data_IF_727556340367
#
_entry.id   IF_727556340367
#
_cell.length_a   1.000
_cell.length_b   1.000
_cell.length_c   1.000
_cell.angle_alpha   90.00
_cell.angle_beta   90.00
_cell.angle_gamma   90.00
#
_symmetry.space_group_name_H-M   'P 1'
#
loop_
_entity.id
_entity.type
_entity.pdbx_description
1 polymer ?
#
# COMPACT_ATOMS: atom_id res chain seq x y z
N UNK A 1 10.09 -20.11 -5.96
CA UNK A 1 11.27 -20.07 -6.68
C UNK A 1 12.39 -19.28 -6.74
N UNK A 2 12.54 -17.92 -6.69
CA UNK A 2 13.05 -16.62 -6.60
C UNK A 2 13.08 -16.49 -5.02
N UNK A 3 12.55 -16.75 -4.06
CA UNK A 3 12.27 -16.69 -2.47
C UNK A 3 13.52 -17.73 -1.78
N UNK A 4 12.94 -19.23 -2.57
CA UNK A 4 13.69 -20.04 -2.24
C UNK A 4 15.58 -20.08 -2.41
N UNK A 5 15.84 -19.16 -3.19
CA UNK A 5 17.34 -18.84 -3.27
C UNK A 5 17.32 -17.44 -2.73
N UNK A 6 17.23 -16.69 -2.51
CA UNK A 6 17.34 -15.39 -1.83
C UNK A 6 17.12 -15.55 -0.23
N UNK A 7 16.66 -16.47 0.45
CA UNK A 7 16.47 -16.65 1.74
C UNK A 7 17.73 -17.35 1.91
N UNK A 8 18.40 -18.43 1.46
CA UNK A 8 19.61 -19.17 1.87
C UNK A 8 20.89 -18.04 1.52
N UNK A 9 20.68 -17.20 0.44
CA UNK A 9 21.42 -16.50 0.65
C UNK A 9 22.04 -15.56 1.41
N UNK A 10 20.64 -14.93 1.88
CA UNK A 10 20.62 -13.99 2.88
C UNK A 10 21.37 -14.44 4.51
N UNK A 11 21.00 -15.56 4.81
CA UNK A 11 21.36 -16.76 5.63
C UNK A 11 22.94 -16.34 6.22
N UNK A 12 23.50 -16.71 4.63
CA UNK A 12 24.85 -16.72 4.25
C UNK A 12 25.64 -15.24 4.76
N UNK A 13 24.82 -14.13 4.55
CA UNK A 13 25.56 -12.58 4.87
C UNK A 13 25.11 -12.37 6.69
N UNK A 14 23.88 -13.19 6.71
CA UNK A 14 23.38 -12.99 8.04
C UNK A 14 24.24 -13.76 9.47
N UNK A 15 24.54 -14.48 8.65
CA UNK A 15 25.73 -15.15 9.80
C UNK A 15 26.94 -14.97 10.05
N UNK A 16 27.66 -13.92 8.74
CA UNK A 16 29.15 -13.03 8.70
C UNK A 16 29.09 -11.77 8.99
N UNK A 17 28.11 -11.23 8.98
CA UNK A 17 28.11 -9.70 9.14
C UNK A 17 27.27 -8.94 10.32
N UNK A 18 26.09 -9.74 9.70
CA UNK A 18 24.44 -9.11 10.47
C UNK A 18 23.76 -10.62 11.51
N UNK A 19 24.19 -10.70 12.60
CA UNK A 19 23.48 -12.20 13.44
C UNK A 19 22.48 -11.66 13.37
N UNK A 20 21.59 -12.77 12.63
CA UNK A 20 20.06 -12.56 12.94
C UNK A 20 19.05 -11.82 12.26
N UNK A 21 19.78 -11.29 11.20
CA UNK A 21 19.18 -10.29 10.38
C UNK A 21 18.17 -11.58 9.61
N UNK A 22 17.29 -10.87 9.54
CA UNK A 22 15.76 -11.18 8.66
C UNK A 22 15.22 -10.04 7.50
N UNK A 23 15.36 -11.27 5.91
CA UNK A 23 15.02 -10.17 4.84
C UNK A 23 13.80 -9.87 4.80
N UNK A 24 13.75 -8.61 4.71
CA UNK A 24 12.46 -7.97 4.29
C UNK A 24 12.34 -8.25 2.74
N UNK A 25 11.65 -8.71 2.41
CA UNK A 25 11.15 -9.25 0.42
C UNK A 25 9.61 -8.18 0.67
N UNK A 26 9.52 -8.36 -0.60
CA UNK A 26 8.53 -8.19 -1.51
C UNK A 26 7.09 -8.80 -0.76
N UNK A 27 5.82 -7.61 -1.09
CA UNK A 27 4.64 -7.48 -1.12
C UNK A 27 4.17 -8.98 -1.24
N UNK A 28 4.32 -9.74 -2.15
CA UNK A 28 3.81 -10.93 -3.09
C UNK A 28 4.48 -12.31 -2.45
N UNK A 29 5.27 -12.31 -1.74
CA UNK A 29 6.06 -13.43 -0.80
C UNK A 29 4.83 -13.96 -0.10
N UNK A 30 4.07 -13.17 0.55
CA UNK A 30 2.55 -14.00 1.15
C UNK A 30 1.48 -14.32 0.44
N UNK A 31 1.75 -13.96 -1.07
CA UNK A 31 0.49 -14.49 -1.97
C UNK A 31 0.06 -16.04 -1.91
N UNK A 32 1.27 -16.86 -1.74
CA UNK A 32 0.94 -18.43 -2.02
C UNK A 32 0.33 -18.93 -0.65
N UNK A 33 0.23 -18.04 0.35
CA UNK A 33 0.05 -18.48 1.20
C UNK A 33 -1.49 -18.59 1.78
N UNK A 34 -2.46 -17.53 1.03
CA UNK A 34 -4.01 -17.44 0.89
C UNK A 34 -4.21 -16.68 -0.22
N UNK A 35 -4.14 -17.48 -1.65
CA UNK A 35 -4.40 -17.32 -2.91
C UNK A 35 -5.97 -16.86 -2.70
N UNK A 36 -6.64 -17.45 -2.30
CA UNK A 36 -7.89 -16.61 -2.75
C UNK A 36 -8.04 -15.34 -1.75
N UNK A 37 -7.71 -15.09 -0.48
CA UNK A 37 -7.46 -13.62 0.20
C UNK A 37 -6.96 -12.88 -0.86
N UNK A 38 -5.74 -13.24 -1.78
CA UNK A 38 -5.18 -12.33 -2.61
C UNK A 38 -6.40 -11.69 -3.71
N UNK A 39 -7.13 -12.39 -4.43
CA UNK A 39 -8.46 -11.91 -5.09
C UNK A 39 -8.77 -11.43 -4.52
N UNK A 40 -9.93 -11.65 -3.26
CA UNK A 40 -11.17 -11.11 -2.57
C UNK A 40 -10.15 -9.37 -2.22
N UNK A 41 -8.93 -9.44 -2.18
CA UNK A 41 -8.28 -8.58 -0.97
C UNK A 41 -8.05 -7.20 -2.29
N UNK A 42 -7.72 -7.93 -3.45
CA UNK A 42 -7.55 -7.14 -4.90
C UNK A 42 -8.86 -6.21 -5.08
N UNK A 43 -10.34 -7.57 -5.08
CA UNK A 43 -11.74 -6.64 -6.29
C UNK A 43 -11.95 -5.87 -4.36
N UNK A 44 -12.11 -5.82 -3.75
CA UNK A 44 -12.50 -4.92 -2.21
C UNK A 44 -11.61 -3.81 -2.38
N UNK A 45 -10.55 -3.93 -2.29
CA UNK A 45 -9.69 -2.66 -2.51
C UNK A 45 -9.70 -1.89 -3.85
N UNK A 46 -9.87 -2.57 -4.94
CA UNK A 46 -10.15 -1.74 -6.18
C UNK A 46 -11.83 -0.92 -6.07
N UNK A 47 -12.28 -1.93 -6.02
CA UNK A 47 -13.89 -1.61 -5.68
C UNK A 47 -13.98 -0.01 -4.55
N UNK A 48 -13.47 -0.10 -3.56
CA UNK A 48 -13.13 0.80 -2.54
C UNK A 48 -12.17 2.44 -3.47
N UNK A 49 -11.18 1.89 -4.11
CA UNK A 49 -10.81 2.71 -5.48
C UNK A 49 -11.82 3.21 -6.38
N UNK A 50 -12.66 3.06 -6.36
CA UNK A 50 -13.77 3.26 -7.90
C UNK A 50 -14.80 4.07 -7.07
N UNK A 51 -15.20 3.57 -5.65
CA UNK A 51 -15.93 4.36 -4.57
C UNK A 51 -15.40 5.70 -4.64
N UNK A 52 -14.04 5.71 -4.15
CA UNK A 52 -13.51 7.44 -3.77
C UNK A 52 -13.31 8.28 -4.84
N UNK A 53 -13.11 7.00 -6.43
CA UNK A 53 -12.85 8.11 -7.30
C UNK A 53 -14.18 8.95 -7.39
N UNK A 54 -15.43 8.45 -6.85
CA UNK A 54 -16.57 9.40 -7.42
C UNK A 54 -16.55 10.61 -5.80
N UNK A 55 -16.06 9.77 -4.76
CA UNK A 55 -16.21 10.69 -3.58
C UNK A 55 -15.25 11.80 -3.63
N UNK A 56 -14.10 11.61 -4.26
CA UNK A 56 -13.31 13.16 -4.26
C UNK A 56 -13.69 14.13 -5.22
N UNK A 57 -13.89 14.11 -5.58
CA UNK A 57 -15.11 15.65 -5.62
C UNK A 57 -15.66 16.16 -4.65
N UNK A 58 -16.64 15.16 -4.45
CA UNK A 58 -17.40 16.15 -3.04
C UNK A 58 -16.74 16.58 -1.93
N UNK A 59 -15.45 16.21 -2.11
CA UNK A 59 -14.74 16.77 -0.97
C UNK A 59 -13.62 18.16 -1.40
N UNK A 60 -13.66 18.69 -2.48
CA UNK A 60 -13.18 19.60 -3.29
C UNK A 60 -11.16 18.61 -3.40
N UNK A 61 -11.44 17.39 -3.31
CA UNK A 61 -9.87 16.71 -3.82
C UNK A 61 -9.72 16.19 -5.35
N UNK A 62 -8.26 16.09 -5.54
CA UNK A 62 -8.17 15.35 -6.91
C UNK A 62 -8.47 14.38 -7.22
N UNK A 63 -9.69 13.73 -8.29
CA UNK A 63 -9.98 12.64 -8.64
C UNK A 63 -8.38 11.88 -8.99
N UNK A 64 -8.19 10.97 -8.05
CA UNK A 64 -7.55 9.63 -8.39
C UNK A 64 -7.87 8.26 -8.98
N UNK A 65 -7.62 7.95 -10.05
CA UNK A 65 -7.80 7.26 -11.00
C UNK A 65 -7.26 5.91 -10.38
N UNK A 66 -8.17 4.81 -9.85
CA UNK A 66 -7.23 3.27 -9.19
C UNK A 66 -7.35 2.23 -10.17
N UNK A 67 -5.74 2.73 -9.45
CA UNK A 67 -4.41 1.71 -10.60
C UNK A 67 -4.22 0.32 -10.35
N UNK A 68 -4.55 -0.78 -11.26
CA UNK A 68 -4.50 -1.65 -10.62
C UNK A 68 -3.05 -2.04 -9.91
N UNK A 69 -1.68 -1.89 -10.24
CA UNK A 69 -0.87 -1.90 -9.51
C UNK A 69 -0.98 -2.28 -7.93
N UNK A 70 -1.12 -0.49 -7.44
CA UNK A 70 -1.12 -0.70 -5.63
C UNK A 70 -2.69 -1.73 -5.34
N UNK A 71 -3.47 -1.23 -5.95
CA UNK A 71 -4.64 -2.46 -5.47
C UNK A 71 -4.56 -3.63 -5.26
N UNK A 72 -3.63 -4.02 -6.28
CA UNK A 72 -3.60 -5.59 -6.79
C UNK A 72 -2.71 -6.00 -5.61
N UNK A 73 -1.31 -4.84 -5.81
CA UNK A 73 -0.15 -5.69 -4.09
C UNK A 73 -0.74 -5.59 -3.04
N UNK A 74 -0.99 -4.16 -2.69
CA UNK A 74 -1.36 -3.68 -1.49
C UNK A 74 -2.70 -4.05 -1.34
N UNK A 75 -3.63 -3.76 -1.78
CA UNK A 75 -4.90 -4.29 -1.64
C UNK A 75 -5.05 -6.04 -1.42
N UNK A 76 -4.23 -6.52 -1.86
CA UNK A 76 -4.09 -8.20 -1.92
C UNK A 76 -3.51 -8.76 -0.59
N UNK A 77 -2.63 -7.50 -0.12
CA UNK A 77 -1.65 -8.19 0.93
C UNK A 77 -2.56 -7.81 2.14
N UNK A 78 -3.15 -6.56 2.02
CA UNK A 78 -4.28 -6.36 3.12
C UNK A 78 -5.14 -7.26 3.20
N UNK A 79 -5.55 -7.75 2.15
CA UNK A 79 -7.13 -9.02 2.26
C UNK A 79 -5.72 -10.53 2.59
N UNK A 80 -4.92 -10.63 2.97
CA UNK A 80 -4.48 -11.56 3.36
C UNK A 80 -4.43 -11.79 4.70
N UNK A 81 -3.61 -10.57 5.15
CA UNK A 81 -3.75 -10.41 6.60
C UNK A 81 -4.62 -10.20 7.39
N UNK A 82 -5.71 -9.46 6.62
CA UNK A 82 -7.57 -9.15 6.79
C UNK A 82 -8.20 -10.74 7.20
N UNK A 83 -7.30 -11.54 6.34
CA UNK A 83 -7.70 -12.90 5.87
C UNK A 83 -7.32 -13.73 7.46
N UNK A 84 -6.61 -13.78 7.78
CA UNK A 84 -5.60 -14.41 8.84
C UNK A 84 -6.38 -13.29 10.51
N UNK A 85 -6.52 -12.10 10.70
CA UNK A 85 -7.00 -11.67 11.47
C UNK A 85 -8.29 -12.02 12.00
N UNK A 86 -9.31 -11.82 11.26
CA UNK A 86 -10.74 -11.48 10.60
C UNK A 86 -11.27 -12.70 9.53
N UNK A 87 -10.91 -13.73 9.57
CA UNK A 87 -11.37 -14.32 8.10
C UNK A 87 -11.79 -13.91 7.27
N UNK A 88 -12.81 -14.48 6.44
CA UNK A 88 -13.59 -14.13 5.24
C UNK A 88 -13.86 -12.16 5.14
N UNK A 89 -14.43 -11.57 6.41
CA UNK A 89 -15.04 -10.55 6.18
C UNK A 89 -13.67 -9.68 6.66
N UNK A 90 -12.67 -9.97 8.03
CA UNK A 90 -11.24 -9.50 7.78
C UNK A 90 -10.86 -9.24 6.12
N UNK A 91 -11.03 -9.96 5.65
CA UNK A 91 -10.55 -10.15 4.16
C UNK A 91 -10.87 -8.75 3.48
N UNK A 92 -12.15 -8.91 3.45
CA UNK A 92 -12.90 -7.30 2.27
C UNK A 92 -12.84 -6.28 3.14
N UNK A 93 -13.20 -6.78 4.76
CA UNK A 93 -12.99 -4.97 5.01
C UNK A 93 -11.81 -4.61 4.96
N UNK A 94 -10.91 -5.33 5.36
CA UNK A 94 -9.42 -4.83 5.75
C UNK A 94 -8.73 -4.63 4.53
N UNK A 95 -8.82 -5.21 3.46
CA UNK A 95 -9.04 -4.22 1.71
C UNK A 95 -9.42 -3.67 1.27
N UNK A 96 -11.03 -3.13 1.46
CA UNK A 96 -11.79 -1.63 1.24
C UNK A 96 -10.99 -0.87 1.93
N UNK A 97 -10.78 -0.71 3.40
CA UNK A 97 -10.07 0.17 3.79
C UNK A 97 -9.20 0.67 3.27
N UNK A 98 -8.51 -0.35 2.90
CA UNK A 98 -6.91 0.22 2.73
C UNK A 98 -7.39 1.14 1.30
N UNK A 99 -7.89 0.23 0.27
CA UNK A 99 -8.31 0.77 -0.75
C UNK A 99 -8.84 2.18 -0.76
N UNK A 100 -9.63 2.31 0.19
CA UNK A 100 -9.74 3.84 0.60
C UNK A 100 -8.68 4.75 0.76
N UNK A 101 -7.88 4.36 1.91
CA UNK A 101 -6.18 4.96 2.21
C UNK A 101 -5.58 5.30 1.08
N UNK A 102 -5.38 4.28 0.22
CA UNK A 102 -4.55 4.42 -1.07
C UNK A 102 -4.94 5.49 -2.45
N UNK A 103 -6.53 5.82 -1.54
CA UNK A 103 -7.34 6.98 -2.89
C UNK A 103 -6.96 8.29 -1.97
N UNK A 104 -7.76 8.33 -0.69
CA UNK A 104 -7.46 9.76 -0.09
C UNK A 104 -6.27 10.09 0.43
N UNK A 105 -5.17 9.42 0.44
CA UNK A 105 -4.10 9.76 1.23
C UNK A 105 -3.19 10.60 0.12
N UNK A 106 -3.27 9.67 -1.25
CA UNK A 106 -2.31 10.01 -2.54
C UNK A 106 -3.32 12.03 -3.15
N UNK A 107 -4.45 11.73 -3.04
CA UNK A 107 -5.56 12.85 -3.22
C UNK A 107 -5.13 14.19 -2.65
N UNK A 108 -4.67 13.72 -1.26
CA UNK A 108 -4.50 14.53 -0.15
C UNK A 108 -3.09 15.52 0.15
N UNK A 109 -2.12 14.69 -0.16
CA UNK A 109 -0.56 14.69 -0.59
C UNK A 109 -0.29 15.26 -1.62
N UNK A 110 -1.36 15.22 -2.97
CA UNK A 110 -0.55 15.86 -3.96
C UNK A 110 -0.70 17.85 -4.24
N UNK A 111 -1.28 18.21 -3.60
CA UNK A 111 -0.83 19.52 -3.31
C UNK A 111 0.29 19.86 -3.05
N UNK A 112 0.82 19.54 -2.30
CA UNK A 112 2.38 18.90 -1.10
C UNK A 112 3.30 18.65 -2.21
N UNK A 113 2.86 18.01 -2.79
CA UNK A 113 3.56 17.59 -4.44
C UNK A 113 4.48 18.65 -5.13
N UNK A 114 2.70 19.55 -5.35
CA UNK A 114 3.36 20.53 -7.02
C UNK A 114 4.04 21.53 -6.15
N UNK A 115 4.10 22.03 -5.02
CA UNK A 115 4.84 22.78 -4.36
C UNK A 115 6.37 22.96 -4.86
N UNK A 116 6.83 21.15 -4.61
CA UNK A 116 7.67 20.95 -4.99
C UNK A 116 8.00 20.26 -6.45
N UNK A 117 7.51 20.60 -7.43
CA UNK A 117 7.45 21.11 -8.68
C UNK A 117 7.36 19.41 -9.48
N UNK A 118 6.23 18.49 -8.42
CA UNK A 118 6.24 17.38 -8.83
C UNK A 118 4.71 17.20 -8.53
N UNK A 119 4.21 18.41 -9.56
CA UNK A 119 2.54 18.27 -9.71
C UNK A 119 2.34 17.04 -10.69
N UNK A 120 0.61 16.93 -10.18
CA UNK A 120 0.36 15.46 -11.09
C UNK A 120 1.25 13.77 -10.19
N UNK A 121 2.21 14.22 -9.72
CA UNK A 121 2.41 12.75 -9.50
C UNK A 121 2.49 12.51 -8.46
N UNK A 122 2.40 11.18 -7.76
CA UNK A 122 1.81 10.94 -6.47
C UNK A 122 2.33 9.12 -6.54
N UNK A 123 2.04 8.45 -5.25
CA UNK A 123 2.42 7.14 -5.16
C UNK A 123 0.96 6.37 -4.51
N UNK A 124 0.85 5.16 -4.99
CA UNK A 124 -0.53 4.54 -4.35
C UNK A 124 -0.37 3.46 -3.23
N UNK A 125 0.79 3.88 -2.58
CA UNK A 125 1.03 3.82 -1.23
C UNK A 125 1.30 4.06 -0.09
N UNK A 126 -0.30 3.49 0.80
CA UNK A 126 -0.37 4.28 1.92
C UNK A 126 0.97 4.40 2.99
N UNK A 127 2.02 4.22 3.60
CA UNK A 127 3.11 4.51 4.22
C UNK A 127 3.59 5.85 3.06
N UNK A 128 3.50 5.68 1.88
CA UNK A 128 4.35 7.05 1.23
C UNK A 128 2.98 8.45 1.62
N UNK A 129 1.93 7.62 1.14
CA UNK A 129 0.88 8.73 1.75
C UNK A 129 0.96 9.76 2.90
N UNK A 130 1.29 9.08 4.36
CA UNK A 130 1.19 9.08 5.41
C UNK A 130 2.55 9.71 5.95
N UNK A 131 3.37 9.37 5.14
CA UNK A 131 4.73 9.54 5.88
C UNK A 131 5.03 11.13 4.74
N UNK A 132 4.59 11.37 3.88
CA UNK A 132 4.64 12.24 2.71
C UNK A 132 3.56 13.78 3.43
N UNK A 133 2.97 13.35 3.70
CA UNK A 133 1.90 14.38 4.41
C UNK A 133 2.50 15.03 5.96
N UNK A 134 3.19 13.99 6.62
CA UNK A 134 3.58 14.64 7.69
C UNK A 134 4.80 14.93 7.56
N UNK A 135 5.58 14.41 6.73
CA UNK A 135 6.67 15.57 6.48
C UNK A 135 6.77 16.65 5.68
N UNK A 136 5.88 16.83 4.69
CA UNK A 136 5.81 17.91 4.23
C UNK A 136 5.16 19.19 5.62
N UNK A 137 4.00 18.81 6.12
CA UNK A 137 3.60 19.28 7.38
C UNK A 137 4.72 20.40 8.58
N UNK A 138 5.70 19.14 8.38
CA UNK A 138 6.87 19.27 9.41
C UNK A 138 7.38 20.32 8.60
N UNK A 139 7.98 20.49 7.11
CA UNK A 139 8.83 21.38 6.43
C UNK A 139 7.72 22.50 6.18
N UNK A 140 6.52 22.34 6.06
CA UNK A 140 5.78 23.55 5.75
C UNK A 140 6.19 24.56 7.43
N UNK A 141 6.54 23.84 8.56
CA UNK A 141 6.92 24.53 9.72
C UNK A 141 8.09 25.78 9.51
N UNK A 142 8.86 25.43 8.95
CA UNK A 142 10.28 25.93 8.91
C UNK A 142 10.46 26.82 8.12
N UNK A 143 9.54 26.82 6.97
CA UNK A 143 9.26 28.30 5.70
C UNK A 143 8.16 29.02 6.62
#
# INVERSE_FOLDING_TARGET
>A
MVIAEIVPAFKGIADKLVKDAKPALDCPTVFPFAPNAVIVGFLASFVAGLVSMFLCPLFGLSVIVPGLVPHFFCGAKAGVYGNITGGRCGAVVGAFAHGLLISFLPAILLPMMGDMGLGSTTFGDADFGVVGIVLGHIIAMFN
#
